data_IF_343768229636
#
_entry.id   IF_343768229636
#
_cell.length_a   1.000
_cell.length_b   1.000
_cell.length_c   1.000
_cell.angle_alpha   90.00
_cell.angle_beta   90.00
_cell.angle_gamma   90.00
#
_symmetry.space_group_name_H-M   'P 1'
#
loop_
_entity.id
_entity.type
_entity.pdbx_description
1 polymer ?
#
# COMPACT_ATOMS: atom_id res chain seq x y z
N UNK A 1 14.45 -97.02 20.78
CA UNK A 1 14.55 -96.51 21.70
C UNK A 1 15.94 -95.31 20.76
N UNK A 2 16.24 -95.50 19.83
CA UNK A 2 17.07 -94.61 18.91
C UNK A 2 16.83 -93.61 18.22
N UNK A 3 15.60 -93.92 17.76
CA UNK A 3 14.87 -92.42 16.71
C UNK A 3 13.93 -91.93 17.79
N UNK A 4 13.81 -91.93 19.44
CA UNK A 4 13.33 -91.15 20.19
C UNK A 4 14.28 -89.34 20.10
N UNK A 5 15.49 -90.01 20.69
CA UNK A 5 17.23 -89.31 20.70
C UNK A 5 17.07 -88.56 19.60
N UNK A 6 17.29 -89.00 18.41
CA UNK A 6 17.66 -88.42 17.07
C UNK A 6 16.45 -87.16 17.23
N UNK A 7 15.12 -87.25 16.98
CA UNK A 7 13.97 -86.82 16.82
C UNK A 7 13.55 -85.84 17.98
N UNK A 8 14.76 -85.83 19.00
CA UNK A 8 14.75 -84.45 20.02
C UNK A 8 15.86 -83.64 19.70
N UNK A 9 16.82 -84.21 19.14
CA UNK A 9 17.92 -83.51 18.97
C UNK A 9 17.69 -82.92 17.73
N UNK A 10 16.90 -83.06 16.72
CA UNK A 10 16.51 -82.48 15.56
C UNK A 10 15.53 -81.49 16.04
N UNK A 11 14.53 -81.62 16.66
CA UNK A 11 13.56 -80.73 17.36
C UNK A 11 14.14 -79.50 18.44
N UNK A 12 15.53 -79.44 18.92
CA UNK A 12 16.09 -79.02 19.63
C UNK A 12 17.14 -77.98 18.69
N UNK A 13 17.62 -78.40 17.87
CA UNK A 13 18.12 -77.70 16.98
C UNK A 13 17.63 -76.60 15.89
N UNK A 14 16.48 -77.20 15.54
CA UNK A 14 15.65 -76.25 14.74
C UNK A 14 15.02 -75.12 15.56
N UNK A 15 14.40 -75.61 17.28
CA UNK A 15 13.91 -74.65 18.09
C UNK A 15 15.22 -73.08 18.10
N UNK A 16 16.43 -73.81 17.83
CA UNK A 16 17.93 -73.22 18.52
C UNK A 16 17.93 -71.82 16.93
N UNK A 17 18.07 -72.68 16.13
CA UNK A 17 18.25 -72.11 14.94
C UNK A 17 16.63 -70.82 14.58
N UNK A 18 15.81 -70.93 15.34
CA UNK A 18 14.69 -70.50 15.24
C UNK A 18 14.62 -69.48 15.96
N UNK A 19 15.00 -69.73 17.56
CA UNK A 19 15.41 -68.09 18.09
C UNK A 19 16.86 -67.47 17.61
N UNK A 20 17.49 -67.86 17.65
CA UNK A 20 19.57 -67.44 16.54
C UNK A 20 18.85 -66.13 15.74
N UNK A 21 17.92 -67.37 14.17
CA UNK A 21 16.98 -66.22 13.32
C UNK A 21 16.26 -65.17 13.55
N UNK A 22 15.58 -65.56 14.83
CA UNK A 22 14.54 -63.97 15.36
C UNK A 22 15.23 -63.30 16.18
N UNK A 23 16.45 -63.52 16.77
CA UNK A 23 17.39 -62.42 17.72
C UNK A 23 18.32 -61.90 16.87
N UNK A 24 18.59 -62.45 15.58
CA UNK A 24 19.22 -61.47 14.69
C UNK A 24 18.17 -61.00 13.75
N UNK A 25 17.06 -61.44 13.35
CA UNK A 25 15.97 -60.16 12.72
C UNK A 25 15.89 -58.86 13.93
N UNK A 26 15.94 -59.22 14.95
CA UNK A 26 15.36 -58.25 16.19
C UNK A 26 16.76 -57.55 16.07
N UNK A 27 17.90 -57.80 16.19
CA UNK A 27 19.20 -57.27 16.09
C UNK A 27 18.92 -56.30 14.93
N UNK A 28 18.50 -56.72 13.72
CA UNK A 28 18.73 -56.24 12.43
C UNK A 28 17.69 -54.97 12.40
N UNK A 29 16.65 -54.95 12.95
CA UNK A 29 15.39 -54.50 12.48
C UNK A 29 15.82 -53.02 13.60
N UNK A 30 16.38 -53.27 15.05
CA UNK A 30 16.62 -52.65 16.13
C UNK A 30 17.75 -51.21 15.45
N UNK A 31 19.10 -51.71 14.57
CA UNK A 31 19.40 -51.01 13.73
C UNK A 31 19.14 -50.26 12.95
N UNK A 32 17.95 -51.18 12.30
CA UNK A 32 17.46 -50.04 11.34
C UNK A 32 16.48 -48.90 11.47
N UNK A 33 16.00 -49.29 12.59
CA UNK A 33 15.10 -48.26 13.46
C UNK A 33 16.06 -47.37 14.03
N UNK A 34 16.98 -47.30 14.80
CA UNK A 34 17.62 -46.58 14.87
C UNK A 34 18.47 -45.36 13.56
N UNK A 35 19.19 -46.05 12.72
CA UNK A 35 19.36 -45.16 11.61
C UNK A 35 18.21 -44.46 11.32
N UNK A 36 17.01 -44.74 10.73
CA UNK A 36 15.86 -44.19 10.30
C UNK A 36 15.42 -43.09 11.38
N UNK A 37 15.56 -43.60 12.76
CA UNK A 37 15.41 -42.20 14.02
C UNK A 37 16.34 -41.16 13.98
N UNK A 38 17.32 -41.21 13.36
CA UNK A 38 18.54 -40.52 13.07
C UNK A 38 18.49 -39.59 12.19
N UNK A 39 18.10 -40.50 10.89
CA UNK A 39 17.62 -39.53 9.91
C UNK A 39 16.87 -38.52 10.11
N UNK A 40 15.88 -38.88 10.12
CA UNK A 40 14.47 -38.33 10.77
C UNK A 40 14.92 -37.25 11.72
N UNK A 41 15.74 -37.50 12.71
CA UNK A 41 16.05 -36.32 13.22
C UNK A 41 16.80 -35.01 12.56
N UNK A 42 18.03 -35.33 11.69
CA UNK A 42 18.31 -34.98 11.05
C UNK A 42 17.69 -33.93 10.27
N UNK A 43 16.57 -34.42 9.43
CA UNK A 43 16.00 -33.99 8.62
C UNK A 43 14.65 -33.20 8.96
N UNK A 44 14.96 -33.36 10.39
CA UNK A 44 13.77 -32.17 10.81
C UNK A 44 14.48 -31.22 11.35
N UNK A 45 15.85 -31.01 11.83
CA UNK A 45 16.84 -30.37 12.03
C UNK A 45 17.32 -29.25 10.86
N UNK A 46 17.56 -29.62 9.98
CA UNK A 46 17.30 -29.47 8.41
C UNK A 46 15.96 -28.36 8.25
N UNK A 47 14.80 -29.30 7.86
CA UNK A 47 13.69 -28.29 8.15
C UNK A 47 13.63 -27.16 8.69
N UNK A 48 13.57 -27.25 10.01
CA UNK A 48 13.52 -26.26 10.46
C UNK A 48 14.47 -25.09 10.42
N UNK A 49 16.12 -24.86 10.56
CA UNK A 49 16.82 -24.29 9.80
C UNK A 49 16.18 -23.89 8.76
N UNK A 50 15.75 -24.29 7.77
CA UNK A 50 15.50 -24.13 6.29
C UNK A 50 14.17 -22.98 6.81
N UNK A 51 13.13 -23.25 7.76
CA UNK A 51 12.11 -22.40 7.20
C UNK A 51 12.18 -20.82 8.21
N UNK A 52 13.66 -21.63 9.36
CA UNK A 52 14.06 -20.15 10.32
C UNK A 52 14.38 -19.26 9.22
N UNK A 53 15.19 -19.54 7.78
CA UNK A 53 16.19 -18.72 6.96
C UNK A 53 14.80 -18.58 6.44
N UNK A 54 14.02 -19.17 5.56
CA UNK A 54 12.62 -18.52 4.76
C UNK A 54 12.36 -16.98 5.37
N UNK A 55 11.96 -17.66 7.15
CA UNK A 55 11.09 -16.53 7.65
C UNK A 55 12.44 -15.36 7.63
N UNK A 56 13.33 -15.25 8.09
CA UNK A 56 14.04 -14.39 8.05
C UNK A 56 13.85 -13.40 6.82
N UNK A 57 14.03 -14.44 5.45
CA UNK A 57 14.53 -13.74 3.96
C UNK A 57 13.11 -12.84 3.59
N UNK A 58 12.16 -13.36 3.86
CA UNK A 58 10.65 -13.10 4.11
C UNK A 58 10.42 -11.76 4.38
N UNK A 59 10.75 -11.92 5.93
CA UNK A 59 11.10 -10.39 6.92
C UNK A 59 11.65 -9.13 6.17
N UNK A 60 12.41 -9.90 5.89
CA UNK A 60 13.53 -8.78 4.93
C UNK A 60 13.30 -7.90 3.99
N UNK A 61 12.46 -8.92 2.99
CA UNK A 61 11.88 -8.57 1.51
C UNK A 61 10.36 -7.86 2.05
N UNK A 62 10.18 -7.73 2.68
CA UNK A 62 8.35 -7.10 3.64
C UNK A 62 9.08 -5.66 4.46
N UNK A 63 10.02 -5.90 5.03
CA UNK A 63 10.72 -4.77 5.38
C UNK A 63 11.03 -3.84 4.18
N UNK A 64 11.64 -4.21 3.16
CA UNK A 64 12.16 -3.76 2.01
C UNK A 64 10.99 -3.02 1.19
N UNK A 65 9.90 -3.68 1.03
CA UNK A 65 8.56 -3.53 0.69
C UNK A 65 7.93 -2.70 1.14
N UNK A 66 7.77 -2.18 2.63
CA UNK A 66 7.05 -1.56 3.28
C UNK A 66 7.92 -0.22 2.88
N UNK A 67 9.31 0.15 2.81
CA UNK A 67 10.02 0.86 3.01
C UNK A 67 10.09 1.64 0.81
N UNK A 68 9.76 0.98 0.13
CA UNK A 68 9.52 1.19 -0.93
C UNK A 68 7.75 1.81 -0.53
N UNK A 69 6.90 1.11 -0.31
CA UNK A 69 6.07 1.63 -0.39
C UNK A 69 5.89 3.26 0.22
N UNK A 70 6.24 3.60 1.38
CA UNK A 70 6.65 4.67 2.06
C UNK A 70 7.22 5.73 1.34
N UNK A 71 8.35 5.66 0.03
CA UNK A 71 9.02 5.71 -0.43
C UNK A 71 7.84 6.35 -1.65
N UNK A 72 7.29 5.71 -1.97
CA UNK A 72 6.33 5.44 -3.42
C UNK A 72 5.35 6.76 -2.84
N UNK A 73 4.52 6.51 -1.93
CA UNK A 73 3.64 7.75 -1.13
C UNK A 73 3.87 9.19 -1.13
N UNK A 74 5.09 8.82 -0.48
CA UNK A 74 5.60 10.19 -0.79
C UNK A 74 6.60 11.50 -1.33
N UNK A 75 7.13 10.27 -2.70
CA UNK A 75 7.22 11.05 -3.93
C UNK A 75 6.01 11.18 -4.99
N UNK A 76 4.68 10.44 -4.78
CA UNK A 76 3.48 10.64 -5.22
C UNK A 76 2.65 11.93 -4.85
N UNK A 77 2.80 11.86 -3.15
CA UNK A 77 2.53 13.38 -2.49
C UNK A 77 3.06 14.83 -2.89
N UNK A 78 5.07 14.46 -3.23
CA UNK A 78 5.25 15.25 -3.69
C UNK A 78 4.86 15.90 -5.14
N UNK A 79 4.64 14.82 -6.08
CA UNK A 79 4.51 14.87 -7.39
C UNK A 79 2.78 15.57 -7.58
N UNK A 80 1.68 15.15 -6.42
CA UNK A 80 0.78 15.89 -6.37
C UNK A 80 0.53 17.07 -6.33
N UNK A 81 1.58 17.53 -4.82
CA UNK A 81 1.60 18.98 -4.74
C UNK A 81 2.11 20.09 -5.88
N UNK A 82 3.43 19.23 -6.55
CA UNK A 82 3.68 20.14 -7.73
C UNK A 82 2.51 20.13 -8.71
N UNK A 83 1.60 19.37 -9.36
CA UNK A 83 0.47 19.03 -10.25
C UNK A 83 -0.39 19.87 -9.91
N UNK A 84 -0.70 20.55 -8.53
CA UNK A 84 -1.80 20.81 -8.12
C UNK A 84 -1.01 22.79 -7.43
N UNK A 85 0.43 23.01 -7.25
CA UNK A 85 0.99 24.45 -8.36
C UNK A 85 0.94 24.89 -9.11
N UNK A 86 0.94 24.09 -10.29
CA UNK A 86 0.88 24.73 -11.58
C UNK A 86 -1.09 24.43 -12.25
N UNK A 87 -1.41 23.54 -11.27
CA UNK A 87 -2.63 23.80 -12.04
C UNK A 87 -3.36 25.12 -11.35
N UNK A 88 -3.26 25.60 -9.73
CA UNK A 88 -3.03 26.77 -9.14
C UNK A 88 -2.63 28.09 -10.08
N UNK A 89 -2.16 27.93 -10.94
CA UNK A 89 -0.79 29.30 -11.37
C UNK A 89 -1.91 28.98 -12.83
N UNK A 90 -2.35 28.29 -13.28
CA UNK A 90 -3.01 28.11 -14.64
C UNK A 90 -4.38 28.88 -14.96
N UNK A 91 -5.09 28.25 -13.57
CA UNK A 91 -6.42 28.83 -12.88
C UNK A 91 -6.36 30.09 -12.73
N UNK A 92 -5.12 30.90 -11.64
CA UNK A 92 -5.01 32.49 -11.63
C UNK A 92 -4.93 33.17 -12.56
N UNK A 93 -3.89 32.84 -14.20
CA UNK A 93 -4.06 33.92 -15.09
C UNK A 93 -5.12 33.69 -16.12
N UNK A 94 -6.19 32.42 -16.18
CA UNK A 94 -7.35 32.04 -16.70
C UNK A 94 -8.48 32.88 -16.20
N UNK A 95 -8.03 33.40 -14.61
CA UNK A 95 -9.18 34.65 -14.21
C UNK A 95 -8.58 36.09 -14.52
N UNK A 96 -6.81 36.29 -14.21
CA UNK A 96 -6.83 37.24 -14.82
C UNK A 96 -7.36 37.77 -16.27
N UNK A 97 -6.95 36.58 -17.16
CA UNK A 97 -7.19 36.90 -18.79
C UNK A 97 -9.07 37.16 -18.65
N UNK A 98 -9.70 36.45 -18.03
CA UNK A 98 -11.13 36.27 -17.91
C UNK A 98 -11.90 37.73 -17.66
N UNK A 99 -10.72 38.13 -16.88
CA UNK A 99 -10.94 40.18 -16.24
C UNK A 99 -10.16 41.02 -17.17
N UNK A 100 -9.15 40.94 -17.84
CA UNK A 100 -8.49 41.99 -18.40
C UNK A 100 -8.42 41.40 -19.97
N UNK A 101 -8.74 40.65 -20.15
CA UNK A 101 -8.26 39.81 -21.69
C UNK A 101 -9.55 40.04 -22.26
N UNK A 102 -9.55 39.42 -23.88
CA UNK A 102 -10.82 39.29 -24.57
C UNK A 102 -11.36 38.44 -24.54
N UNK A 103 -11.72 37.59 -23.73
CA UNK A 103 -12.32 36.81 -23.11
C UNK A 103 -13.42 37.33 -22.12
N UNK A 104 -13.18 38.36 -21.45
CA UNK A 104 -14.10 39.05 -20.63
C UNK A 104 -14.91 40.08 -21.68
N UNK A 105 -14.31 40.25 -22.75
CA UNK A 105 -15.11 41.69 -23.57
C UNK A 105 -16.59 40.60 -24.62
N UNK A 106 -15.57 39.27 -24.84
CA UNK A 106 -16.85 38.11 -25.07
C UNK A 106 -17.79 37.90 -24.23
N UNK A 107 -18.29 38.20 -23.22
CA UNK A 107 -18.78 37.93 -21.85
C UNK A 107 -19.13 38.90 -21.36
N UNK A 108 -19.18 40.23 -22.54
CA UNK A 108 -19.93 41.73 -21.98
C UNK A 108 -19.32 42.04 -20.49
N UNK A 109 -18.68 41.46 -20.22
CA UNK A 109 -18.22 42.26 -18.34
C UNK A 109 -17.83 43.62 -18.58
N UNK A 110 -17.20 44.28 -19.64
CA UNK A 110 -16.69 45.66 -19.89
C UNK A 110 -18.33 46.48 -19.75
N UNK A 111 -19.29 46.05 -20.67
CA UNK A 111 -20.85 46.40 -20.71
C UNK A 111 -21.32 46.36 -19.89
N UNK A 112 -21.54 45.45 -18.87
CA UNK A 112 -21.57 45.25 -17.26
C UNK A 112 -21.11 46.20 -16.48
N UNK A 113 -19.87 46.53 -16.24
CA UNK A 113 -19.32 47.68 -15.48
C UNK A 113 -19.67 48.74 -16.10
N UNK A 114 -19.24 49.25 -17.22
CA UNK A 114 -19.79 50.37 -17.62
C UNK A 114 -21.25 50.96 -17.51
N UNK A 115 -22.33 50.20 -17.37
CA UNK A 115 -23.61 50.63 -17.28
C UNK A 115 -23.93 50.75 -15.60
N UNK A 116 -23.15 49.68 -15.03
CA UNK A 116 -23.21 49.99 -13.61
C UNK A 116 -22.50 50.94 -13.30
N UNK A 117 -21.32 51.91 -13.73
CA UNK A 117 -20.51 52.82 -13.64
C UNK A 117 -21.24 54.11 -13.98
N UNK A 118 -22.02 54.12 -14.54
CA UNK A 118 -22.90 55.10 -15.46
C UNK A 118 -23.52 55.57 -14.44
N UNK A 119 -24.73 54.65 -13.91
CA UNK A 119 -25.66 54.34 -13.48
C UNK A 119 -25.60 55.04 -11.75
N UNK A 120 -23.82 54.89 -11.19
CA UNK A 120 -23.24 55.41 -10.04
C UNK A 120 -22.57 56.64 -10.00
N UNK A 121 -22.30 57.43 -11.04
CA UNK A 121 -22.23 58.65 -12.19
C UNK A 121 -22.64 59.60 -11.65
N UNK A 122 -24.17 58.97 -12.56
CA UNK A 122 -25.41 59.91 -12.85
C UNK A 122 -26.49 60.16 -11.54
N UNK A 123 -26.72 59.07 -11.17
CA UNK A 123 -27.08 58.62 -9.91
C UNK A 123 -27.17 59.89 -8.41
N UNK A 124 -27.95 60.70 -8.15
CA UNK A 124 -28.12 61.01 -6.67
C UNK A 124 -28.90 60.54 -5.99
N UNK A 125 -29.05 59.31 -5.89
CA UNK A 125 -30.23 58.49 -5.36
C UNK A 125 -29.67 57.20 -4.17
N UNK A 126 -30.52 56.88 -3.39
CA UNK A 126 -29.93 55.20 -2.73
C UNK A 126 -29.51 54.27 -3.60
N UNK A 127 -30.38 54.25 -4.43
CA UNK A 127 -29.71 53.73 -5.80
C UNK A 127 -27.95 53.45 -6.34
N UNK A 128 -27.37 54.50 -5.92
CA UNK A 128 -25.86 54.65 -6.03
C UNK A 128 -25.09 53.82 -5.25
N UNK A 129 -25.59 53.73 -3.71
CA UNK A 129 -25.18 52.55 -2.51
C UNK A 129 -25.95 50.94 -3.30
N UNK A 130 -26.60 50.73 -3.64
CA UNK A 130 -27.11 49.81 -4.29
C UNK A 130 -26.10 49.21 -5.20
N UNK A 131 -25.83 50.02 -6.55
CA UNK A 131 -25.27 49.76 -7.56
C UNK A 131 -23.26 50.06 -7.14
N UNK A 132 -23.02 50.45 -6.29
CA UNK A 132 -21.90 50.39 -5.57
C UNK A 132 -21.45 48.55 -4.78
N UNK A 133 -22.96 48.34 -3.92
CA UNK A 133 -22.34 46.89 -3.57
C UNK A 133 -22.88 45.78 -4.75
N UNK A 134 -23.25 45.97 -6.00
CA UNK A 134 -23.06 45.51 -6.97
C UNK A 134 -22.18 45.04 -8.04
N UNK A 135 -20.88 46.63 -7.71
CA UNK A 135 -19.89 46.37 -8.59
C UNK A 135 -19.15 45.69 -7.65
N UNK A 136 -18.87 45.87 -5.98
CA UNK A 136 -18.20 45.25 -5.16
C UNK A 136 -18.08 43.81 -5.34
N UNK A 137 -19.41 43.11 -5.95
CA UNK A 137 -20.05 41.29 -5.46
C UNK A 137 -18.90 41.20 -6.96
N UNK A 138 -18.31 41.36 -7.89
CA UNK A 138 -17.44 40.33 -8.53
C UNK A 138 -16.04 40.41 -8.43
N UNK A 139 -15.41 41.18 -7.31
CA UNK A 139 -14.03 41.32 -6.83
C UNK A 139 -14.28 40.58 -5.23
N UNK A 140 -15.44 40.55 -4.74
CA UNK A 140 -15.60 39.77 -3.47
C UNK A 140 -16.00 38.09 -4.29
N UNK A 141 -16.17 38.06 -5.11
CA UNK A 141 -16.36 36.23 -5.54
C UNK A 141 -15.19 36.22 -5.81
N UNK A 142 -14.15 36.69 -6.89
CA UNK A 142 -12.97 36.45 -6.98
C UNK A 142 -12.20 36.36 -5.60
N UNK A 143 -12.62 37.11 -4.57
CA UNK A 143 -11.38 36.85 -3.46
C UNK A 143 -11.91 35.93 -2.95
N UNK A 144 -13.16 35.54 -2.78
CA UNK A 144 -13.96 33.95 -2.36
C UNK A 144 -13.17 33.07 -3.27
N UNK A 145 -13.35 32.69 -4.21
CA UNK A 145 -12.58 31.76 -5.00
C UNK A 145 -11.45 31.66 -5.23
N UNK A 146 -10.48 32.65 -4.57
CA UNK A 146 -9.05 32.63 -4.75
C UNK A 146 -8.76 31.52 -2.93
N UNK A 147 -9.89 32.44 -1.84
CA UNK A 147 -9.78 31.67 -0.72
C UNK A 147 -10.41 30.35 -0.46
N UNK A 148 -11.58 29.85 -1.56
CA UNK A 148 -11.94 28.53 -1.52
C UNK A 148 -10.68 27.65 -2.25
N UNK A 149 -9.84 28.06 -2.96
CA UNK A 149 -8.71 27.57 -3.40
C UNK A 149 -7.66 27.37 -2.62
N UNK A 150 -7.23 28.62 -1.77
CA UNK A 150 -6.24 28.19 -1.10
C UNK A 150 -6.63 27.36 0.01
N UNK A 151 -7.89 27.17 0.60
CA UNK A 151 -8.76 26.53 1.13
C UNK A 151 -8.17 24.98 1.15
N UNK A 152 -8.80 25.04 -0.27
CA UNK A 152 -9.03 23.31 -0.90
C UNK A 152 -7.26 22.56 -0.73
N UNK A 153 -6.71 23.40 -1.39
CA UNK A 153 -4.70 23.29 -1.46
C UNK A 153 -4.42 22.72 0.14
N UNK A 154 -4.85 23.52 1.62
CA UNK A 154 -4.56 23.43 2.79
C UNK A 154 -5.35 22.29 2.72
N UNK A 155 -6.93 21.66 2.65
CA UNK A 155 -7.58 20.77 3.15
C UNK A 155 -7.19 19.70 1.93
N UNK A 156 -6.46 19.78 1.02
CA UNK A 156 -5.71 18.28 0.43
C UNK A 156 -4.26 18.11 1.21
N UNK A 157 -3.74 19.26 1.77
CA UNK A 157 -2.11 18.73 2.30
C UNK A 157 -2.16 17.61 3.35
N UNK A 158 -3.69 18.55 4.00
CA UNK A 158 -4.21 17.81 5.30
C UNK A 158 -4.24 16.15 5.09
N UNK A 159 -4.58 15.99 3.78
CA UNK A 159 -5.28 15.08 3.64
C UNK A 159 -4.40 13.62 3.04
N UNK A 160 -3.22 13.98 3.12
CA UNK A 160 -2.35 12.88 1.75
C UNK A 160 -0.95 12.99 2.77
#
# INVERSE_FOLDING_TARGET
>A
MANSYLKKLNTDNQQQDFKQALDTKFKAIDKQTDQLIHELKKRNEQAENEIQTYKQNLESKMRQNDQLIQKYNKTLNKMTHGLFALFYVVLVVALVAMVTGPIGHSLSIDTFLQTIHDQIVEGKSIWRYLAYFLYLIPFILLTCILLLCAKLINTLDDKF
#
